data_IF_817244944275
#
_entry.id   IF_817244944275
#
_cell.length_a   1.000
_cell.length_b   1.000
_cell.length_c   1.000
_cell.angle_alpha   90.00
_cell.angle_beta   90.00
_cell.angle_gamma   90.00
#
_symmetry.space_group_name_H-M   'P 1'
#
loop_
_entity.id
_entity.type
_entity.pdbx_description
1 polymer ?
#
# COMPACT_ATOMS: atom_id res chain seq x y z
N UNK A 1 3.03 10.01 -12.22
CA UNK A 1 2.94 8.43 -10.74
C UNK A 1 3.88 7.59 -11.46
N UNK A 2 3.14 6.40 -12.31
CA UNK A 2 3.50 5.14 -12.28
C UNK A 2 5.21 5.03 -12.83
N UNK A 3 5.68 5.64 -13.44
CA UNK A 3 7.26 6.16 -13.64
C UNK A 3 8.16 6.18 -12.82
N UNK A 4 7.48 7.28 -11.79
CA UNK A 4 8.22 7.97 -10.88
C UNK A 4 8.25 6.80 -9.82
N UNK A 5 7.12 6.08 -9.20
CA UNK A 5 7.37 4.92 -8.36
C UNK A 5 8.10 3.72 -8.31
N UNK A 6 8.11 3.50 -10.12
CA UNK A 6 9.00 2.27 -10.57
C UNK A 6 10.45 2.61 -10.43
N UNK A 7 11.19 4.12 -10.73
CA UNK A 7 12.47 4.45 -10.33
C UNK A 7 12.71 4.62 -9.23
N UNK A 8 11.72 5.22 -8.13
CA UNK A 8 12.11 4.83 -6.95
C UNK A 8 12.57 3.36 -6.31
N UNK A 9 11.78 2.91 -6.87
CA UNK A 9 12.18 1.39 -6.38
C UNK A 9 13.66 0.74 -6.95
N UNK A 10 13.81 1.64 -7.90
CA UNK A 10 15.07 1.29 -8.25
C UNK A 10 16.64 2.21 -7.14
N UNK A 11 16.43 3.53 -7.25
CA UNK A 11 17.11 4.54 -6.98
C UNK A 11 16.90 4.94 -5.51
N UNK A 12 15.83 4.42 -4.79
CA UNK A 12 15.40 4.56 -3.09
C UNK A 12 14.98 2.94 -2.57
N UNK A 13 15.55 1.73 -2.97
CA UNK A 13 14.73 0.73 -2.43
C UNK A 13 14.64 0.49 -1.54
N UNK A 14 15.39 1.39 -0.39
CA UNK A 14 15.57 1.22 1.08
C UNK A 14 14.21 2.05 1.84
N UNK A 15 13.55 2.45 0.92
CA UNK A 15 12.37 3.80 1.35
C UNK A 15 10.84 3.09 0.69
N UNK A 16 11.12 2.79 -0.66
CA UNK A 16 9.86 2.67 -1.16
C UNK A 16 10.17 1.16 -2.41
N UNK A 17 9.29 0.79 -2.42
CA UNK A 17 9.56 -0.20 -3.90
C UNK A 17 7.76 -0.83 -3.89
N UNK A 18 8.29 -1.88 -4.95
CA UNK A 18 7.32 -2.45 -4.82
C UNK A 18 6.19 -3.82 -4.18
N UNK A 19 7.73 -3.78 -3.43
CA UNK A 19 7.23 -5.01 -1.96
C UNK A 19 6.46 -4.20 -0.52
N UNK A 20 5.88 -2.72 -0.97
CA UNK A 20 5.36 -1.89 0.03
C UNK A 20 3.94 -1.24 -0.19
N UNK A 21 3.44 -0.13 0.61
CA UNK A 21 2.28 0.47 0.24
C UNK A 21 2.46 1.99 -0.05
N UNK A 22 1.68 2.86 -0.33
CA UNK A 22 1.41 3.86 -0.80
C UNK A 22 0.11 4.72 -0.45
N UNK A 23 0.01 5.88 -0.16
CA UNK A 23 -1.35 7.00 -0.04
C UNK A 23 -0.82 7.70 -1.14
N UNK A 24 -1.77 7.94 -2.52
CA UNK A 24 -1.73 8.84 -3.17
C UNK A 24 -2.94 9.65 -3.39
N UNK A 25 -2.43 10.97 -3.25
CA UNK A 25 -3.56 11.81 -3.53
C UNK A 25 -3.78 12.94 -4.45
N UNK A 26 -4.59 12.40 -5.65
CA UNK A 26 -4.92 13.32 -6.98
C UNK A 26 -6.09 14.37 -6.96
N UNK A 27 -5.53 15.27 -7.32
CA UNK A 27 -6.16 16.80 -7.83
C UNK A 27 -6.90 16.37 -9.07
N UNK A 28 -7.97 16.26 -9.71
CA UNK A 28 -8.25 16.84 -10.80
C UNK A 28 -9.03 18.20 -10.69
N UNK A 29 -8.40 18.57 -11.47
CA UNK A 29 -8.85 20.43 -11.75
C UNK A 29 -9.80 20.91 -12.19
N UNK A 30 -10.44 19.67 -13.42
CA UNK A 30 -11.60 19.89 -14.00
C UNK A 30 -12.41 19.50 -13.77
N UNK A 31 -12.92 18.88 -12.55
CA UNK A 31 -14.08 18.23 -11.60
C UNK A 31 -13.70 18.77 -10.20
N UNK A 32 -12.72 19.63 -10.20
CA UNK A 32 -12.11 20.37 -8.76
C UNK A 32 -12.35 19.05 -7.87
N UNK A 33 -12.44 17.84 -7.87
CA UNK A 33 -12.19 17.18 -6.55
C UNK A 33 -10.67 16.36 -6.42
N UNK A 34 -10.53 16.16 -5.32
CA UNK A 34 -9.26 15.63 -4.39
C UNK A 34 -10.23 14.03 -4.48
N UNK A 35 -9.13 13.29 -4.76
CA UNK A 35 -9.40 11.39 -4.61
C UNK A 35 -8.35 11.62 -4.10
N UNK A 36 -8.05 10.46 -3.08
CA UNK A 36 -7.75 9.58 -2.44
C UNK A 36 -7.53 8.04 -2.61
N UNK A 37 -6.68 7.20 -3.19
CA UNK A 37 -6.10 6.17 -3.62
C UNK A 37 -5.32 5.68 -2.06
N UNK A 38 -5.84 4.24 -1.32
CA UNK A 38 -5.23 3.98 0.00
C UNK A 38 -5.15 2.52 -0.86
N UNK A 39 -3.35 2.13 -0.76
CA UNK A 39 -3.17 0.73 -1.36
C UNK A 39 -2.17 0.66 0.20
N UNK A 40 -2.70 0.50 1.10
CA UNK A 40 -1.63 0.42 2.25
C UNK A 40 -1.60 -1.38 2.56
N UNK A 41 -0.27 -1.83 2.71
CA UNK A 41 -0.18 -3.76 3.02
C UNK A 41 -1.27 -3.91 4.23
N UNK A 42 -2.07 -4.89 3.92
CA UNK A 42 -2.70 -5.83 4.45
C UNK A 42 -2.27 -6.81 5.33
N UNK A 43 -2.33 -6.93 6.81
CA UNK A 43 -1.73 -8.60 7.62
C UNK A 43 -2.37 -9.72 6.08
N UNK A 44 -1.20 -11.10 6.16
CA UNK A 44 -2.06 -12.01 5.69
C UNK A 44 -2.97 -12.87 6.11
N UNK A 45 -4.15 -13.76 5.39
CA UNK A 45 -5.11 -14.02 5.96
C UNK A 45 -4.50 -14.96 7.74
N UNK A 46 -3.48 -15.27 7.64
CA UNK A 46 -2.82 -16.25 8.80
C UNK A 46 -2.49 -15.77 9.89
N UNK A 47 -2.43 -14.68 10.07
CA UNK A 47 -1.75 -13.73 11.02
C UNK A 47 -2.80 -14.11 11.61
N UNK A 48 -2.46 -13.72 13.05
CA UNK A 48 -2.95 -13.82 14.29
C UNK A 48 -2.65 -12.59 15.27
N UNK A 49 -3.38 -12.17 16.65
CA UNK A 49 -3.19 -11.74 16.91
C UNK A 49 -1.73 -11.74 17.93
N UNK A 50 -1.49 -13.20 17.98
CA UNK A 50 -0.38 -13.88 19.21
C UNK A 50 0.98 -13.67 18.39
N UNK A 51 0.86 -13.16 16.72
CA UNK A 51 1.75 -13.19 15.69
C UNK A 51 3.63 -13.06 16.51
N UNK A 52 3.35 -11.78 17.28
CA UNK A 52 4.36 -11.30 18.24
C UNK A 52 4.39 -11.22 19.41
N UNK A 53 4.23 -12.43 19.81
CA UNK A 53 4.36 -13.00 20.96
C UNK A 53 5.60 -14.21 21.42
N UNK A 54 6.16 -13.97 22.41
CA UNK A 54 6.75 -15.87 22.54
C UNK A 54 6.14 -16.94 23.05
N UNK A 55 6.26 -17.80 23.05
CA UNK A 55 5.86 -18.88 23.65
C UNK A 55 5.33 -18.92 24.96
N UNK A 56 5.60 -17.68 26.07
CA UNK A 56 5.16 -17.50 26.99
C UNK A 56 4.61 -16.48 27.22
N UNK A 57 4.04 -15.83 25.98
CA UNK A 57 2.79 -14.93 25.82
C UNK A 57 3.42 -13.70 26.20
N UNK A 58 5.10 -13.50 26.49
CA UNK A 58 5.36 -12.51 26.23
C UNK A 58 5.37 -11.55 24.93
N UNK A 59 5.77 -9.89 24.98
CA UNK A 59 6.05 -9.34 23.33
C UNK A 59 7.76 -9.82 23.06
N UNK A 60 8.00 -10.03 21.54
CA UNK A 60 9.16 -10.15 21.16
C UNK A 60 10.17 -8.89 21.54
N UNK A 61 11.16 -8.79 21.03
CA UNK A 61 11.94 -7.77 21.04
C UNK A 61 12.00 -7.25 19.58
N UNK A 62 12.09 -5.82 19.80
CA UNK A 62 11.86 -5.35 18.16
C UNK A 62 12.34 -5.80 16.95
N UNK A 63 14.07 -5.64 17.41
CA UNK A 63 14.57 -6.33 16.01
C UNK A 63 14.05 -7.82 15.75
N UNK A 64 13.70 -8.92 16.75
CA UNK A 64 13.18 -9.80 16.50
C UNK A 64 11.94 -10.05 15.76
N UNK A 65 10.73 -9.08 16.42
CA UNK A 65 9.90 -9.25 15.79
C UNK A 65 9.78 -8.72 14.29
N UNK A 66 10.69 -7.48 13.83
CA UNK A 66 10.83 -6.71 12.92
C UNK A 66 11.98 -7.26 11.42
N UNK A 67 12.52 -8.46 11.97
CA UNK A 67 13.72 -8.89 10.96
C UNK A 67 12.84 -10.34 10.67
N UNK A 68 12.58 -10.30 9.58
CA UNK A 68 11.87 -11.58 8.86
C UNK A 68 10.02 -11.78 8.22
N UNK A 69 9.90 -12.86 8.38
CA UNK A 69 8.52 -12.73 7.41
C UNK A 69 7.39 -12.68 8.15
N UNK A 70 7.30 -12.37 9.76
CA UNK A 70 6.25 -12.23 10.49
C UNK A 70 5.89 -10.19 10.61
N UNK A 71 7.00 -9.46 9.96
CA UNK A 71 6.82 -8.00 9.76
C UNK A 71 6.30 -7.92 8.04
N UNK A 72 6.25 -8.72 7.22
CA UNK A 72 5.90 -8.15 6.21
C UNK A 72 4.25 -8.47 5.72
N UNK A 73 3.35 -7.34 5.64
CA UNK A 73 2.41 -7.47 5.01
C UNK A 73 2.34 -7.45 3.50
N UNK A 74 1.48 -7.43 2.90
CA UNK A 74 0.78 -8.37 1.36
C UNK A 74 1.11 -6.80 0.67
N UNK A 75 2.05 -6.93 0.15
CA UNK A 75 2.68 -5.86 -0.82
C UNK A 75 1.04 -5.02 -1.80
N UNK A 76 1.03 -3.84 -2.12
CA UNK A 76 -0.25 -2.95 -2.39
C UNK A 76 0.24 -2.25 -3.51
N UNK A 77 1.43 -1.73 -3.93
CA UNK A 77 1.41 -0.45 -4.67
C UNK A 77 1.58 -0.99 -5.81
N UNK A 78 1.35 -2.74 -6.50
CA UNK A 78 1.43 -3.22 -7.77
C UNK A 78 -0.16 -3.19 -8.12
N UNK A 79 -0.80 -3.34 -7.23
CA UNK A 79 -2.28 -3.00 -7.86
C UNK A 79 -2.57 -1.71 -7.35
N UNK A 80 -1.95 -1.07 -6.49
CA UNK A 80 -2.30 0.86 -6.95
C UNK A 80 -1.94 1.14 -8.21
N UNK A 81 -1.10 0.47 -8.65
CA UNK A 81 -0.21 1.00 -9.55
C UNK A 81 -1.05 1.07 -11.03
N UNK A 82 -1.58 -0.35 -11.05
CA UNK A 82 -2.71 -0.92 -11.99
C UNK A 82 -3.89 0.05 -11.90
N UNK A 83 -4.39 0.36 -10.64
CA UNK A 83 -5.51 1.24 -10.60
C UNK A 83 -5.26 2.76 -11.10
N UNK A 84 -4.63 3.63 -10.85
CA UNK A 84 -4.07 4.62 -11.21
C UNK A 84 -3.98 4.87 -12.58
N UNK A 85 -3.03 3.70 -12.90
CA UNK A 85 -3.11 3.41 -14.87
C UNK A 85 -3.90 3.59 -15.49
N UNK A 86 -5.38 2.70 -14.74
CA UNK A 86 -6.69 2.75 -15.62
C UNK A 86 -7.30 3.52 -15.15
N UNK A 87 -7.57 3.69 -14.27
CA UNK A 87 -8.57 4.78 -13.83
C UNK A 87 -8.18 6.72 -14.61
N UNK A 88 -6.50 6.71 -14.55
CA UNK A 88 -6.10 7.75 -15.38
C UNK A 88 -6.59 7.71 -16.79
N UNK A 89 -6.49 6.75 -17.16
CA UNK A 89 -6.90 6.33 -18.90
C UNK A 89 -8.81 6.69 -18.66
N UNK A 90 -9.33 6.38 -17.82
CA UNK A 90 -11.19 6.22 -17.46
C UNK A 90 -11.47 7.46 -16.89
N UNK A 91 -10.62 8.67 -16.51
CA UNK A 91 -11.02 9.87 -15.99
C UNK A 91 -11.36 10.96 -17.46
N UNK A 92 -11.30 10.35 -18.95
CA UNK A 92 -11.13 11.11 -19.97
C UNK A 92 -12.94 10.67 -20.43
N UNK A 93 -13.77 9.65 -19.31
CA UNK A 93 -14.63 8.94 -19.93
C UNK A 93 -16.01 8.87 -18.52
N UNK A 94 -16.69 9.86 -17.63
CA UNK A 94 -17.46 9.72 -17.13
C UNK A 94 -16.70 9.44 -15.64
N UNK A 95 -17.52 9.74 -14.73
CA UNK A 95 -17.21 9.51 -13.31
C UNK A 95 -17.78 7.53 -12.35
N UNK A 96 -16.44 7.47 -11.82
CA UNK A 96 -16.81 6.38 -10.66
C UNK A 96 -16.00 6.50 -9.82
N UNK A 97 -16.41 5.92 -8.86
CA UNK A 97 -15.90 6.18 -6.84
C UNK A 97 -14.94 4.88 -6.78
N UNK A 98 -13.73 5.60 -5.97
CA UNK A 98 -13.23 4.42 -4.93
C UNK A 98 -13.42 5.47 -3.45
N UNK A 99 -14.01 4.83 -2.48
CA UNK A 99 -14.11 4.80 -1.30
C UNK A 99 -15.31 3.65 -0.84
N UNK A 100 -14.96 2.83 0.10
CA UNK A 100 -14.47 2.75 1.45
C UNK A 100 -13.63 1.35 1.52
N UNK A 101 -12.07 1.70 1.97
CA UNK A 101 -11.71 0.76 2.84
C UNK A 101 -12.90 0.33 4.04
N UNK A 102 -13.51 -0.70 3.99
CA UNK A 102 -14.28 -0.72 5.56
C UNK A 102 -13.33 -1.93 6.18
N UNK A 103 -12.84 -1.29 7.52
CA UNK A 103 -12.00 -2.55 8.40
C UNK A 103 -12.47 -3.71 8.37
#
# INVERSE_FOLDING_TARGET
MVAVQTTLSLVEPQSSGLGGGAFVLYWDNTAKTLTTFDGRETAPMRATPELFLDKDGQPLKFMEAVVGGRSVGTPAIPKLMEVIHSDTVYCLGENYLIRRSTW
#
